data_IF_787438927793
#
_entry.id   IF_787438927793
#
_cell.length_a   1.000
_cell.length_b   1.000
_cell.length_c   1.000
_cell.angle_alpha   90.00
_cell.angle_beta   90.00
_cell.angle_gamma   90.00
#
_symmetry.space_group_name_H-M   'P 1'
#
loop_
_entity.id
_entity.type
_entity.pdbx_description
1 polymer ?
#
# COMPACT_ATOMS: atom_id res chain seq x y z
N UNK A 1 21.29 -9.95 10.75
CA UNK A 1 19.75 -9.90 10.83
C UNK A 1 19.17 -9.62 9.55
N UNK A 2 19.05 -10.93 8.71
CA UNK A 2 18.30 -10.50 7.07
C UNK A 2 16.68 -10.23 7.76
N UNK A 3 16.91 -8.83 7.60
CA UNK A 3 14.99 -8.50 7.55
C UNK A 3 14.32 -9.14 6.89
N UNK A 4 13.21 -9.70 7.41
CA UNK A 4 12.29 -10.33 6.81
C UNK A 4 10.97 -9.56 5.87
N UNK A 5 11.21 -9.39 4.28
CA UNK A 5 10.91 -8.77 3.67
C UNK A 5 9.42 -9.47 2.63
N UNK A 6 8.13 -8.85 3.05
CA UNK A 6 7.38 -9.65 2.32
C UNK A 6 6.84 -8.76 1.15
N UNK A 7 6.63 -9.74 0.17
CA UNK A 7 5.97 -8.94 -1.11
C UNK A 7 4.63 -8.84 -1.13
N UNK A 8 3.97 -7.76 -1.14
CA UNK A 8 2.16 -7.36 -1.66
C UNK A 8 1.61 -6.81 -2.50
N UNK A 9 0.75 -6.55 -2.91
CA UNK A 9 0.02 -6.24 -3.94
C UNK A 9 -0.99 -5.06 -3.56
N UNK A 10 -0.99 -3.87 -4.31
CA UNK A 10 -2.35 -3.04 -3.46
C UNK A 10 -3.00 -2.94 -4.96
N UNK A 11 -4.33 -3.22 -4.79
CA UNK A 11 -4.97 -2.90 -6.23
C UNK A 11 -6.00 -1.34 -5.46
N UNK A 12 -5.82 -0.33 -7.02
CA UNK A 12 -6.62 0.88 -6.50
C UNK A 12 -8.42 0.59 -6.57
N UNK A 13 -8.73 1.54 -6.92
CA UNK A 13 -10.05 1.73 -7.38
C UNK A 13 -10.06 1.95 -8.68
N UNK A 14 -9.35 1.93 -9.84
CA UNK A 14 -9.49 1.61 -11.15
C UNK A 14 -9.03 -0.05 -11.55
N UNK A 15 -8.53 -0.75 -10.34
CA UNK A 15 -8.27 -2.21 -10.35
C UNK A 15 -7.10 -1.77 -10.80
N UNK A 16 -6.18 -1.01 -10.76
CA UNK A 16 -4.96 -1.03 -11.16
C UNK A 16 -3.51 -1.22 -9.94
N UNK A 17 -2.72 -2.52 -9.91
CA UNK A 17 -1.92 -3.03 -9.78
C UNK A 17 -0.64 -2.39 -8.88
N UNK A 18 -0.36 -2.44 -7.75
CA UNK A 18 1.00 -1.90 -7.23
C UNK A 18 1.43 -3.12 -6.37
N UNK A 19 2.74 -3.59 -7.03
CA UNK A 19 3.89 -4.19 -5.79
C UNK A 19 4.32 -3.68 -5.55
N UNK A 20 4.79 -3.86 -3.53
CA UNK A 20 5.56 -3.38 -2.95
C UNK A 20 6.02 -4.41 -1.91
N UNK A 21 7.36 -4.21 -0.97
CA UNK A 21 7.54 -4.89 0.07
C UNK A 21 6.92 -4.61 1.33
N UNK A 22 7.00 -5.30 2.41
CA UNK A 22 6.23 -5.67 3.18
C UNK A 22 7.01 -5.56 4.23
N UNK A 23 7.60 -4.81 5.72
CA UNK A 23 8.41 -4.73 6.40
C UNK A 23 7.32 -5.38 7.79
N UNK A 24 7.60 -6.78 8.39
CA UNK A 24 6.81 -6.85 9.44
C UNK A 24 6.89 -6.63 10.64
N UNK A 25 8.55 -6.45 10.43
CA UNK A 25 9.18 -5.99 11.94
C UNK A 25 8.94 -4.75 12.22
N UNK A 26 8.59 -3.57 11.19
CA UNK A 26 8.47 -2.60 11.21
C UNK A 26 7.16 -1.98 11.11
N UNK A 27 5.88 -3.17 10.81
CA UNK A 27 4.35 -3.00 10.13
C UNK A 27 4.28 -1.58 8.91
N UNK A 28 5.44 -1.52 8.05
CA UNK A 28 5.89 -0.32 7.33
C UNK A 28 5.90 -0.65 5.79
N UNK A 29 5.13 -0.18 4.94
CA UNK A 29 5.41 -0.70 3.99
C UNK A 29 6.78 0.18 2.97
N UNK A 30 7.40 -0.53 2.29
CA UNK A 30 9.07 -0.14 1.62
C UNK A 30 9.40 0.41 0.26
N UNK A 31 9.89 -0.74 -0.54
CA UNK A 31 9.94 -0.36 -1.96
C UNK A 31 8.98 -0.44 -2.55
N UNK A 32 8.98 0.52 -3.12
CA UNK A 32 7.20 0.33 -4.21
C UNK A 32 6.25 1.58 -3.54
N UNK A 33 6.50 1.65 -2.07
CA UNK A 33 5.32 2.65 -1.40
C UNK A 33 5.38 4.10 -2.53
N UNK A 34 6.85 4.95 -2.43
CA UNK A 34 6.81 6.02 -2.66
C UNK A 34 6.66 5.95 -4.27
N UNK A 35 6.61 4.76 -4.73
CA UNK A 35 5.79 5.25 -6.43
C UNK A 35 4.58 5.35 -6.53
N UNK A 36 4.02 4.45 -5.40
CA UNK A 36 2.40 4.10 -5.13
C UNK A 36 1.76 6.02 -4.63
N UNK A 37 2.68 6.96 -3.78
CA UNK A 37 2.33 7.53 -3.26
C UNK A 37 1.89 8.78 -4.47
N UNK A 38 3.25 8.85 -5.42
CA UNK A 38 3.35 9.66 -5.99
C UNK A 38 1.85 9.89 -7.84
N UNK A 39 1.70 8.79 -7.57
CA UNK A 39 0.90 8.23 -8.64
C UNK A 39 -0.41 8.38 -8.06
N UNK A 40 -0.43 9.06 -6.50
CA UNK A 40 -2.43 8.75 -6.45
C UNK A 40 -1.83 9.77 -5.63
N UNK A 41 -0.78 10.60 -5.66
CA UNK A 41 -0.61 12.30 -5.16
C UNK A 41 -1.29 12.22 -3.88
N UNK A 42 -0.78 11.67 -3.22
CA UNK A 42 -1.13 11.43 -1.34
C UNK A 42 -0.12 12.33 -0.81
N UNK A 43 -0.89 12.97 -0.25
CA UNK A 43 -0.33 14.52 1.07
C UNK A 43 -0.12 13.78 2.30
N UNK A 44 0.12 14.60 3.08
CA UNK A 44 -0.18 14.47 4.34
C UNK A 44 -1.66 14.83 5.13
N UNK A 45 -1.76 13.93 5.78
CA UNK A 45 -3.13 14.26 6.24
C UNK A 45 -4.21 13.09 5.20
N UNK A 46 -4.31 12.43 3.91
CA UNK A 46 -4.69 11.74 3.78
C UNK A 46 -4.71 10.49 4.61
N UNK A 47 -5.94 9.79 4.11
CA UNK A 47 -6.56 8.60 4.56
C UNK A 47 -7.18 7.38 4.03
N UNK A 48 -5.91 6.29 4.38
CA UNK A 48 -6.57 5.27 3.35
C UNK A 48 -7.02 4.04 3.66
N UNK A 49 -7.76 3.07 3.24
CA UNK A 49 -8.07 2.19 3.91
C UNK A 49 -7.59 0.80 3.05
N UNK A 50 -7.04 0.00 3.90
CA UNK A 50 -6.65 -1.72 2.91
C UNK A 50 -6.91 -1.99 3.66
N UNK A 51 -8.12 -3.19 2.28
CA UNK A 51 -8.87 -3.96 2.66
C UNK A 51 -8.35 -5.19 2.33
N UNK A 52 -8.30 -6.60 2.97
CA UNK A 52 -7.70 -7.82 2.48
C UNK A 52 -8.16 -8.71 1.88
N UNK A 53 -7.84 -8.59 0.27
CA UNK A 53 -9.04 -9.14 -1.04
C UNK A 53 -8.23 -10.70 -0.43
N UNK A 54 -6.79 -10.91 -0.72
CA UNK A 54 -6.01 -11.91 -0.98
C UNK A 54 -4.50 -12.08 -0.17
N UNK A 55 -4.43 -13.27 0.31
CA UNK A 55 -3.30 -13.70 1.25
C UNK A 55 -2.18 -12.28 1.39
N UNK A 56 -2.01 -11.74 0.11
CA UNK A 56 -0.39 -10.90 0.15
C UNK A 56 -1.39 -9.90 -0.61
N UNK A 57 -2.62 -9.43 -0.82
CA UNK A 57 -3.13 -8.15 -2.06
C UNK A 57 -4.65 -7.48 -0.93
N UNK A 58 -4.32 -6.41 -1.71
CA UNK A 58 -5.14 -5.52 -0.64
C UNK A 58 -5.44 -4.54 -1.42
N UNK A 59 -7.04 -4.43 -1.52
CA UNK A 59 -7.83 -3.13 -2.48
C UNK A 59 -7.89 -1.89 -1.26
N UNK A 60 -7.43 -1.11 -1.90
CA UNK A 60 -6.85 0.14 -1.62
C UNK A 60 -8.56 1.40 -1.56
N UNK A 61 -8.62 2.32 -0.74
CA UNK A 61 -9.89 2.80 -0.64
C UNK A 61 -9.23 3.93 -0.37
N UNK A 62 -9.62 5.09 -0.78
CA UNK A 62 -9.01 6.88 -0.78
C UNK A 62 -9.97 7.49 0.01
N UNK A 63 -10.24 7.76 1.60
CA UNK A 63 -10.81 8.53 2.03
C UNK A 63 -10.79 10.03 1.75
N UNK A 64 -11.83 10.92 1.11
CA UNK A 64 -12.19 12.05 0.87
C UNK A 64 -12.82 12.41 2.46
N UNK A 65 -11.86 13.98 3.11
CA UNK A 65 -13.39 14.19 4.04
C UNK A 65 -13.83 15.45 3.28
N UNK A 66 -14.99 15.47 3.15
CA UNK A 66 -15.88 16.92 2.76
C UNK A 66 -15.92 17.63 4.14
#
# INVERSE_FOLDING_TARGET
KSALCIGITLVDEEDDKFCMLYQPSKAALSTGWGGFVVDHKLLDGDCLVFQLIERTMFKVIEIYFA
#
